data_IF_160850105917
#
_entry.id   IF_160850105917
#
_cell.length_a   1.000
_cell.length_b   1.000
_cell.length_c   1.000
_cell.angle_alpha   90.00
_cell.angle_beta   90.00
_cell.angle_gamma   90.00
#
_symmetry.space_group_name_H-M   'P 1'
#
loop_
_entity.id
_entity.type
_entity.pdbx_description
1 polymer ?
#
# COMPACT_ATOMS: atom_id res chain seq x y z
N UNK A 1 9.35 19.66 7.46
CA UNK A 1 9.16 18.90 5.95
C UNK A 1 8.28 17.78 6.39
N UNK A 2 7.58 17.93 5.47
CA UNK A 2 6.43 16.50 5.39
C UNK A 2 7.05 15.21 5.04
N UNK A 3 6.96 14.24 5.30
CA UNK A 3 6.80 13.31 4.76
C UNK A 3 6.23 11.73 5.21
N UNK A 4 5.81 10.84 3.69
CA UNK A 4 4.98 9.69 4.24
C UNK A 4 5.99 8.83 3.90
N UNK A 5 5.64 7.79 4.65
CA UNK A 5 5.87 6.57 4.45
C UNK A 5 4.92 5.48 3.24
N UNK A 6 5.46 4.80 2.07
CA UNK A 6 4.83 4.40 0.70
C UNK A 6 4.93 3.28 0.77
N UNK A 7 4.36 2.32 0.86
CA UNK A 7 4.54 0.85 -0.05
C UNK A 7 3.98 0.28 -1.14
N UNK A 8 5.20 0.13 -1.80
CA UNK A 8 4.77 -0.65 -3.06
C UNK A 8 5.01 -2.27 -3.10
N UNK A 9 3.61 -2.54 -3.70
CA UNK A 9 3.56 -4.05 -3.64
C UNK A 9 4.49 -4.52 -4.65
N UNK A 10 5.88 -5.08 -5.01
CA UNK A 10 6.72 -5.58 -5.87
C UNK A 10 6.37 -7.12 -6.62
N UNK A 11 6.51 -7.18 -7.63
CA UNK A 11 7.29 -8.64 -8.05
C UNK A 11 8.31 -9.18 -8.03
N UNK A 12 9.06 -7.77 -7.69
CA UNK A 12 10.50 -8.14 -7.92
C UNK A 12 11.11 -6.48 -7.93
N UNK A 13 12.78 -6.01 -8.17
CA UNK A 13 12.82 -4.41 -8.16
C UNK A 13 12.52 -3.44 -8.52
N UNK A 14 12.01 -3.55 -9.42
CA UNK A 14 11.51 -2.92 -10.63
C UNK A 14 10.28 -2.74 -11.11
N UNK A 15 9.53 -3.64 -10.36
CA UNK A 15 8.28 -3.72 -11.42
C UNK A 15 6.86 -4.16 -9.72
N UNK A 16 6.03 -3.14 -9.90
CA UNK A 16 4.51 -3.49 -8.96
C UNK A 16 4.35 -4.98 -9.69
N UNK A 17 3.36 -5.72 -8.59
CA UNK A 17 2.78 -6.70 -9.16
C UNK A 17 1.76 -6.31 -10.02
N UNK A 18 1.49 -7.63 -11.09
CA UNK A 18 0.73 -7.33 -12.04
C UNK A 18 -0.42 -8.03 -11.46
N UNK A 19 -0.57 -8.74 -10.55
CA UNK A 19 -1.81 -9.59 -9.90
C UNK A 19 -2.37 -7.99 -8.56
N UNK A 20 -3.21 -8.48 -7.81
CA UNK A 20 -3.27 -7.72 -6.79
C UNK A 20 -2.24 -7.29 -5.85
N UNK A 21 -2.16 -6.02 -5.52
CA UNK A 21 -1.36 -6.03 -4.30
C UNK A 21 -1.04 -7.00 -3.23
N UNK A 22 -2.41 -7.63 -2.10
CA UNK A 22 -1.69 -8.73 -1.84
C UNK A 22 -1.04 -9.58 -1.59
N UNK A 23 -1.12 -9.72 -3.54
CA UNK A 23 -0.29 -11.10 -3.74
C UNK A 23 1.04 -11.13 -4.07
N UNK A 24 1.56 -9.36 -3.41
CA UNK A 24 2.89 -9.16 -3.62
C UNK A 24 3.96 -10.06 -3.16
N UNK A 25 5.03 -9.94 -3.28
CA UNK A 25 6.51 -11.11 -3.13
C UNK A 25 6.68 -10.37 -1.69
N UNK A 26 7.00 -9.14 -1.79
CA UNK A 26 7.56 -7.89 -0.65
C UNK A 26 6.90 -6.62 -1.07
N UNK A 27 7.10 -5.84 0.08
CA UNK A 27 6.80 -4.40 -0.45
C UNK A 27 7.98 -3.55 -0.38
N UNK A 28 8.33 -2.95 -1.25
CA UNK A 28 9.05 -1.95 -1.24
C UNK A 28 8.38 -0.66 -0.62
N UNK A 29 9.21 -0.19 0.66
CA UNK A 29 8.96 1.03 1.65
C UNK A 29 9.59 1.97 1.70
N UNK A 30 8.81 3.39 0.99
CA UNK A 30 10.54 4.79 0.66
C UNK A 30 9.45 5.28 1.88
N UNK A 31 10.44 6.61 2.20
CA UNK A 31 9.83 7.72 2.52
C UNK A 31 10.22 8.25 1.73
N UNK A 32 8.82 9.10 1.34
CA UNK A 32 8.71 10.74 0.01
C UNK A 32 8.51 11.57 0.88
N UNK A 33 9.07 12.91 0.67
CA UNK A 33 9.23 14.06 1.42
C UNK A 33 8.27 15.16 0.19
N UNK A 34 7.98 16.26 1.16
CA UNK A 34 7.40 17.30 -0.31
C UNK A 34 8.25 18.26 -0.76
N UNK A 35 9.42 17.86 -0.76
CA UNK A 35 10.33 18.37 -1.34
C UNK A 35 10.67 17.43 -2.82
N UNK A 36 10.22 16.23 -2.84
CA UNK A 36 10.69 15.96 -4.05
C UNK A 36 11.84 14.33 -3.54
N UNK A 37 12.17 14.78 -2.49
CA UNK A 37 13.25 13.80 -2.05
C UNK A 37 12.95 12.19 -1.93
N UNK A 38 13.01 10.57 -2.39
CA UNK A 38 12.77 10.07 -2.35
C UNK A 38 13.97 8.82 -1.78
N UNK A 39 13.71 8.48 -0.41
CA UNK A 39 14.64 7.35 0.32
C UNK A 39 13.84 5.44 0.50
N UNK A 40 14.61 4.91 -0.31
CA UNK A 40 13.99 3.41 0.21
C UNK A 40 14.43 3.32 1.58
N UNK A 41 13.68 2.75 2.70
CA UNK A 41 13.53 2.40 4.33
C UNK A 41 14.02 1.48 4.37
N UNK A 42 13.03 0.35 3.21
CA UNK A 42 13.79 -1.28 3.59
C UNK A 42 12.37 -2.29 2.71
N UNK A 43 13.03 -3.35 2.30
CA UNK A 43 11.90 -4.49 1.82
C UNK A 43 11.35 -5.28 2.97
N UNK A 44 10.08 -5.50 2.81
CA UNK A 44 9.40 -6.22 3.38
C UNK A 44 8.87 -7.23 3.37
N UNK A 45 8.96 -8.66 3.47
CA UNK A 45 8.51 -9.62 3.05
C UNK A 45 7.13 -9.94 3.49
N UNK A 46 5.99 -9.93 2.30
CA UNK A 46 4.84 -10.54 2.67
C UNK A 46 4.73 -11.70 3.19
N UNK A 47 4.44 -11.83 4.69
CA UNK A 47 4.11 -12.75 5.12
C UNK A 47 2.19 -13.67 5.10
N UNK A 48 1.48 -12.44 4.45
CA UNK A 48 0.11 -13.01 3.99
C UNK A 48 -0.57 -13.79 2.48
N UNK A 49 0.81 -13.46 2.25
CA UNK A 49 1.08 -14.28 0.70
C UNK A 49 0.44 -15.89 0.39
N UNK A 50 0.69 -16.65 1.68
CA UNK A 50 1.25 -18.32 1.94
C UNK A 50 -0.45 -18.53 1.91
N UNK A 51 -1.38 -17.27 2.81
CA UNK A 51 -2.24 -17.65 3.30
C UNK A 51 -3.32 -17.73 2.25
N UNK A 52 -3.23 -19.21 2.12
CA UNK A 52 -4.32 -20.06 1.32
C UNK A 52 -6.19 -19.26 1.35
N UNK A 53 -6.69 -18.62 0.53
CA UNK A 53 -8.14 -18.63 0.57
C UNK A 53 -9.13 -19.65 0.72
N UNK A 54 -9.25 -20.27 1.75
CA UNK A 54 -10.04 -21.42 2.09
C UNK A 54 -10.99 -21.95 1.61
N UNK A 55 -11.73 -20.70 0.43
CA UNK A 55 -12.57 -20.76 -0.19
C UNK A 55 -12.55 -20.68 -1.89
N UNK A 56 -13.40 -21.80 -2.66
CA UNK A 56 -12.36 -21.62 -3.68
C UNK A 56 -13.62 -20.88 -4.91
N UNK A 57 -14.77 -20.15 -4.27
CA UNK A 57 -15.70 -19.51 -4.27
C UNK A 57 -15.06 -17.93 -3.65
N UNK A 58 -14.29 -17.06 -4.15
CA UNK A 58 -13.89 -15.98 -4.68
C UNK A 58 -13.70 -14.81 -3.88
N UNK A 59 -12.91 -13.97 -3.87
CA UNK A 59 -13.09 -12.64 -3.53
C UNK A 59 -12.90 -12.10 -2.36
N UNK A 60 -11.65 -11.89 -2.04
CA UNK A 60 -11.15 -10.59 -1.01
C UNK A 60 -11.18 -11.15 0.62
N UNK A 61 -10.71 -12.36 0.74
CA UNK A 61 -10.66 -12.76 2.54
C UNK A 61 -10.43 -11.83 3.27
N UNK A 62 -11.48 -11.83 4.60
CA UNK A 62 -10.95 -10.53 5.25
C UNK A 62 -9.89 -10.74 6.16
N UNK A 63 -9.26 -11.86 6.11
CA UNK A 63 -8.49 -12.39 6.71
C UNK A 63 -6.86 -12.19 6.14
N UNK A 64 -7.06 -12.18 4.73
CA UNK A 64 -5.53 -11.75 4.46
C UNK A 64 -5.77 -10.20 4.21
N UNK A 65 -6.80 -9.42 4.05
CA UNK A 65 -7.07 -7.93 4.29
C UNK A 65 -6.03 -7.64 5.91
N UNK A 66 -6.56 -8.24 6.22
CA UNK A 66 -6.02 -8.01 7.72
C UNK A 66 -4.32 -8.04 7.74
N UNK A 67 -4.06 -9.53 7.62
CA UNK A 67 -2.82 -9.77 7.75
C UNK A 67 -1.83 -8.84 6.32
N UNK A 68 -2.09 -8.34 5.40
CA UNK A 68 -1.48 -7.62 5.01
C UNK A 68 -1.35 -6.33 5.73
N UNK A 69 -2.61 -5.72 6.18
CA UNK A 69 -2.42 -3.83 6.54
C UNK A 69 -1.77 -4.20 8.12
N UNK A 70 -2.02 -5.91 8.84
CA UNK A 70 -1.28 -5.53 10.04
C UNK A 70 0.04 -5.80 10.13
N UNK A 71 0.99 -6.12 8.83
CA UNK A 71 2.32 -6.06 8.85
C UNK A 71 2.73 -4.53 8.24
N UNK A 72 1.86 -3.54 7.72
CA UNK A 72 1.98 -2.17 7.37
C UNK A 72 1.48 -0.87 8.02
N UNK A 73 0.69 -1.19 9.64
CA UNK A 73 0.25 -0.35 10.68
C UNK A 73 1.35 1.16 10.39
N UNK A 74 2.74 1.06 10.02
CA UNK A 74 3.52 1.84 10.30
C UNK A 74 3.76 2.60 8.76
N UNK A 75 2.71 2.28 7.94
CA UNK A 75 2.62 2.75 6.13
C UNK A 75 1.80 3.76 6.30
N UNK A 76 1.76 4.88 5.51
CA UNK A 76 0.77 5.99 5.18
C UNK A 76 0.16 5.50 4.11
N UNK A 77 0.44 5.21 2.86
CA UNK A 77 0.21 5.10 1.67
C UNK A 77 0.33 3.82 1.47
N UNK A 78 -0.56 2.85 0.20
CA UNK A 78 -0.40 1.79 -0.24
C UNK A 78 -0.48 2.14 -1.64
N UNK A 79 0.64 1.84 -2.15
CA UNK A 79 1.16 1.89 -3.84
C UNK A 79 0.86 1.13 -4.56
N UNK A 80 -0.67 0.82 -5.08
CA UNK A 80 -0.44 -0.20 -6.19
C UNK A 80 -0.72 -0.06 -7.71
N UNK A 81 -0.04 -1.22 -8.81
CA UNK A 81 -0.94 -0.86 -9.98
C UNK A 81 -2.33 -1.46 -9.88
N UNK A 82 -2.57 -2.50 -9.31
CA UNK A 82 -4.02 -3.19 -9.32
C UNK A 82 -4.43 -3.55 -7.59
N UNK A 83 -5.33 -3.56 -6.52
CA UNK A 83 -5.99 -3.77 -5.62
C UNK A 83 -7.25 -4.72 -5.96
N UNK A 84 -7.23 -5.59 -5.27
CA UNK A 84 -8.40 -6.61 -5.18
C UNK A 84 -9.56 -5.87 -3.96
N UNK A 85 -10.72 -7.25 -4.23
CA UNK A 85 -11.98 -6.64 -3.72
C UNK A 85 -11.74 -5.68 -2.18
N UNK A 86 -10.47 -6.45 -1.50
CA UNK A 86 -10.86 -5.83 -0.34
C UNK A 86 -9.68 -4.20 -0.04
N UNK A 87 -9.68 -3.23 -1.40
CA UNK A 87 -9.54 -2.41 -1.96
C UNK A 87 -10.99 -1.32 -0.60
N UNK A 88 -11.67 -1.53 -0.79
CA UNK A 88 -13.01 -1.42 -0.44
C UNK A 88 -12.89 -1.04 1.14
N UNK A 89 -12.23 -1.70 1.87
CA UNK A 89 -11.70 -2.75 3.18
C UNK A 89 -10.26 -1.62 3.93
N UNK A 90 -10.10 -1.32 2.70
CA UNK A 90 -8.61 -0.52 3.18
C UNK A 90 -9.29 1.17 3.48
N UNK A 91 -10.42 1.46 2.32
CA UNK A 91 -10.47 3.05 1.70
C UNK A 91 -11.45 3.19 3.51
N UNK A 92 -12.40 2.06 4.08
CA UNK A 92 -13.43 2.46 4.88
C UNK A 92 -13.11 1.97 6.17
N UNK A 93 -12.44 1.31 6.17
CA UNK A 93 -11.94 0.54 7.61
C UNK A 93 -10.26 0.91 8.49
N UNK A 94 -9.46 1.48 7.34
CA UNK A 94 -8.55 1.77 7.99
C UNK A 94 -8.00 3.41 7.90
N UNK A 95 -6.53 3.76 8.56
CA UNK A 95 -6.42 5.06 8.34
C UNK A 95 -5.21 4.93 7.17
N UNK A 96 -5.02 4.15 6.10
CA UNK A 96 -4.52 4.02 4.97
C UNK A 96 -5.01 4.54 3.66
N UNK A 97 -4.45 5.24 3.07
CA UNK A 97 -4.48 5.79 1.75
C UNK A 97 -4.53 4.53 0.75
N UNK A 98 -5.17 4.11 0.08
CA UNK A 98 -4.87 3.65 -0.98
C UNK A 98 -4.62 4.56 -2.43
N UNK A 99 -3.15 4.17 -3.27
CA UNK A 99 -3.04 5.03 -4.25
C UNK A 99 -3.00 4.24 -5.56
N UNK A 100 -3.75 4.49 -6.25
CA UNK A 100 -3.36 3.80 -7.91
C UNK A 100 -2.18 4.27 -8.47
N UNK A 101 -1.27 3.54 -8.49
CA UNK A 101 -0.12 3.90 -9.83
C UNK A 101 0.22 3.60 -11.24
N UNK A 102 -1.39 3.10 -11.24
CA UNK A 102 -1.17 3.15 -12.80
C UNK A 102 -0.40 2.56 -13.70
N UNK A 103 0.85 2.23 -13.47
CA UNK A 103 2.15 1.53 -14.15
C UNK A 103 2.95 0.59 -13.12
N UNK A 104 3.52 -0.37 -14.01
CA UNK A 104 4.29 -1.60 -13.12
C UNK A 104 5.47 -0.88 -12.78
N UNK A 105 6.12 0.21 -13.00
CA UNK A 105 7.28 0.56 -13.77
C UNK A 105 7.34 1.67 -11.96
N UNK A 106 8.35 0.82 -11.15
CA UNK A 106 8.86 1.68 -9.92
C UNK A 106 9.30 2.55 -10.16
N UNK A 107 9.73 3.28 -10.89
CA UNK A 107 10.56 4.88 -11.25
C UNK A 107 9.18 5.61 -11.19
N UNK A 108 9.04 5.18 -12.65
CA UNK A 108 7.60 6.00 -12.99
C UNK A 108 6.63 5.98 -11.68
N UNK A 109 6.25 4.93 -11.01
CA UNK A 109 5.50 5.18 -9.65
C UNK A 109 6.17 5.51 -8.37
N UNK A 110 7.25 5.79 -8.29
CA UNK A 110 7.67 7.25 -7.40
C UNK A 110 6.92 8.33 -7.64
N UNK A 111 7.83 8.30 -8.99
CA UNK A 111 7.15 10.17 -9.53
C UNK A 111 5.86 10.44 -9.52
N UNK A 112 5.26 9.57 -9.55
CA UNK A 112 3.67 9.54 -9.13
C UNK A 112 3.17 10.21 -7.89
N UNK A 113 3.62 9.27 -6.82
CA UNK A 113 4.10 9.65 -5.89
C UNK A 113 4.11 10.85 -5.38
N UNK A 114 5.35 11.18 -6.13
CA UNK A 114 5.61 12.74 -5.68
C UNK A 114 4.62 13.95 -6.49
N UNK A 115 4.63 13.54 -7.40
CA UNK A 115 3.60 14.46 -8.32
C UNK A 115 2.28 14.62 -7.65
N UNK A 116 1.77 13.83 -6.28
CA UNK A 116 0.57 13.39 -6.06
C UNK A 116 0.47 13.99 -4.61
N UNK A 117 1.61 14.11 -4.18
CA UNK A 117 2.02 14.26 -2.64
C UNK A 117 1.18 15.45 -1.73
N UNK A 118 1.09 16.05 -2.02
CA UNK A 118 -0.07 17.22 -1.41
C UNK A 118 -1.48 16.41 -1.22
N UNK A 119 -1.99 15.89 -1.99
CA UNK A 119 -3.57 15.36 -2.32
C UNK A 119 -3.28 13.99 -1.27
N UNK A 120 -2.18 13.30 -1.48
CA UNK A 120 -2.11 12.04 -0.51
C UNK A 120 -1.58 12.62 0.60
N UNK A 121 -0.80 13.42 1.16
CA UNK A 121 -0.67 13.81 2.55
C UNK A 121 -1.89 14.19 2.97
N UNK A 122 -2.94 15.02 2.58
CA UNK A 122 -4.44 15.42 2.99
C UNK A 122 -5.52 14.40 3.12
N UNK A 123 -5.42 13.61 2.58
CA UNK A 123 -6.02 12.30 2.43
C UNK A 123 -5.77 11.33 3.91
N UNK A 124 -4.21 11.31 4.25
CA UNK A 124 -3.63 11.20 5.32
C UNK A 124 -4.11 11.51 6.49
N UNK A 125 -3.99 12.85 6.37
CA UNK A 125 -4.30 13.18 7.77
C UNK A 125 -5.39 12.97 8.08
N UNK A 126 -6.58 13.39 7.25
CA UNK A 126 -8.32 13.04 7.62
C UNK A 126 -8.34 11.91 7.97
N UNK A 127 -7.75 10.89 7.19
CA UNK A 127 -8.07 9.34 7.60
C UNK A 127 -7.51 9.12 8.79
N UNK A 128 -6.54 9.76 9.24
CA UNK A 128 -5.95 9.62 10.54
C UNK A 128 -6.36 9.98 11.75
N UNK A 129 -7.21 11.36 11.63
CA UNK A 129 -8.07 11.91 12.78
C UNK A 129 -9.57 11.24 12.83
N UNK A 130 -9.74 10.55 11.60
CA UNK A 130 -10.93 9.72 12.08
C UNK A 130 -10.79 7.79 12.38
N UNK A 131 -9.53 7.51 11.68
CA UNK A 131 -9.77 5.71 11.89
C UNK A 131 -8.56 5.42 12.23
N UNK A 132 -8.57 4.31 13.36
CA UNK A 132 -7.10 4.06 13.60
C UNK A 132 -6.64 3.30 12.36
N UNK A 133 -5.09 2.73 12.90
CA UNK A 133 -4.25 1.76 11.67
C UNK A 133 -5.16 0.12 11.02
N UNK A 134 -5.86 -0.11 11.98
CA UNK A 134 -7.00 -1.10 11.60
C UNK A 134 -8.14 -1.23 12.86
N UNK A 135 -9.10 -1.33 12.44
CA UNK A 135 -10.32 -2.08 13.27
C UNK A 135 -10.30 -3.33 13.70
N UNK A 136 -9.98 -3.61 14.94
CA UNK A 136 -10.01 -5.03 15.21
C UNK A 136 -11.39 -5.86 14.73
#
# INVERSE_FOLDING_TARGET
MRCLKVAFGMENDETLIDAHYGDSKFFAIYEVCEDGSVKLLEKRHNRARDLEEEHDEGHGDPRKFKAVVSQLLDVDVLAAFRMGPNFLRIRDKTNKVAFFTRTRDLKIALQRVVENFDDLWEQTQAKKAEKPPIEE
#
